data_IF_680551340254
#
_entry.id   IF_680551340254
#
_cell.length_a   1.000
_cell.length_b   1.000
_cell.length_c   1.000
_cell.angle_alpha   90.00
_cell.angle_beta   90.00
_cell.angle_gamma   90.00
#
_symmetry.space_group_name_H-M   'P 1'
#
loop_
_entity.id
_entity.type
_entity.pdbx_description
1 polymer ?
#
# COMPACT_ATOMS: atom_id res chain seq x y z
N UNK A 1 13.58 -19.99 -6.42
CA UNK A 1 12.99 -20.19 -4.80
C UNK A 1 14.02 -18.68 -4.55
N UNK A 2 13.55 -17.72 -4.15
CA UNK A 2 13.86 -16.56 -3.80
C UNK A 2 14.02 -16.44 -2.50
N UNK A 3 15.03 -16.14 -1.66
CA UNK A 3 14.86 -16.39 -0.23
C UNK A 3 14.16 -15.37 0.64
N UNK A 4 13.45 -15.83 2.07
CA UNK A 4 12.73 -15.19 2.20
C UNK A 4 13.01 -13.65 3.31
N UNK A 5 14.77 -13.23 3.34
CA UNK A 5 14.75 -12.14 3.44
C UNK A 5 14.18 -11.24 2.03
N UNK A 6 14.48 -11.81 0.89
CA UNK A 6 15.10 -11.03 -0.41
C UNK A 6 13.26 -10.48 -0.80
N UNK A 7 12.50 -11.86 -0.33
CA UNK A 7 10.95 -11.13 -0.08
C UNK A 7 10.69 -9.61 0.51
N UNK A 8 11.10 -9.97 1.53
CA UNK A 8 10.73 -8.81 3.06
C UNK A 8 11.43 -7.48 2.69
N UNK A 9 12.44 -8.05 2.12
CA UNK A 9 13.09 -6.54 1.30
C UNK A 9 12.27 -5.85 0.55
N UNK A 10 11.37 -6.67 -0.83
CA UNK A 10 10.84 -6.53 -1.63
C UNK A 10 9.66 -5.49 -1.22
N UNK A 11 9.04 -6.25 -0.08
CA UNK A 11 7.71 -5.64 -0.11
C UNK A 11 8.31 -4.77 0.85
N UNK A 12 8.66 -4.45 1.61
CA UNK A 12 9.62 -2.99 2.30
C UNK A 12 9.79 -2.12 0.81
N UNK A 13 10.62 -2.28 0.04
CA UNK A 13 10.73 -1.22 -0.96
C UNK A 13 9.57 -0.74 -1.57
N UNK A 14 8.51 -1.69 -1.72
CA UNK A 14 7.18 -1.66 -2.40
C UNK A 14 6.48 -0.81 -1.64
N UNK A 15 6.23 -1.27 -0.49
CA UNK A 15 5.26 -0.35 0.35
C UNK A 15 5.73 1.02 0.77
N UNK A 16 7.09 1.34 1.13
CA UNK A 16 7.89 2.56 0.91
C UNK A 16 7.46 3.18 -0.05
N UNK A 17 7.97 2.93 -1.02
CA UNK A 17 7.55 4.03 -2.52
C UNK A 17 5.52 4.45 -2.44
N UNK A 18 4.62 2.76 -1.89
CA UNK A 18 3.24 3.58 -1.86
C UNK A 18 3.13 3.94 -0.88
N UNK A 19 4.34 4.68 0.04
CA UNK A 19 3.81 5.68 1.15
C UNK A 19 4.57 6.65 0.54
N UNK A 20 5.10 7.02 -0.20
CA UNK A 20 5.96 8.65 -0.79
C UNK A 20 5.29 8.82 -1.45
N UNK A 21 4.27 7.83 -2.42
CA UNK A 21 2.89 8.24 -3.55
C UNK A 21 1.81 8.75 -2.31
N UNK A 22 1.44 7.94 -1.24
CA UNK A 22 0.35 8.54 -0.60
C UNK A 22 0.77 9.85 -0.07
N UNK A 23 1.82 9.87 0.49
CA UNK A 23 2.13 11.36 0.95
C UNK A 23 2.26 12.73 -0.10
N UNK A 24 2.51 12.23 -1.38
CA UNK A 24 1.95 13.04 -2.38
C UNK A 24 0.68 13.22 -3.19
N UNK A 25 -0.14 12.04 -2.63
CA UNK A 25 -1.37 12.65 -2.93
C UNK A 25 -1.62 13.30 -1.97
N UNK A 26 -1.35 13.05 -0.95
CA UNK A 26 -2.19 14.31 0.71
C UNK A 26 -1.61 15.51 0.17
N UNK A 27 -0.68 15.82 -0.41
CA UNK A 27 0.04 17.23 -0.38
C UNK A 27 -0.91 18.00 -1.61
N UNK A 28 -0.86 17.01 -2.76
CA UNK A 28 -2.08 17.30 -4.32
C UNK A 28 -2.85 17.32 -3.77
N UNK A 29 -3.66 16.87 -3.07
CA UNK A 29 -4.96 17.04 -2.80
C UNK A 29 -5.33 18.51 -1.58
N UNK A 30 -4.23 18.62 -0.70
CA UNK A 30 -4.51 19.68 -0.16
C UNK A 30 -4.16 20.33 -0.61
N UNK A 31 -3.22 20.82 -2.19
CA UNK A 31 -3.10 21.88 -3.01
C UNK A 31 -4.57 22.38 -3.30
N UNK A 32 -5.11 21.43 -3.81
CA UNK A 32 -6.62 21.69 -3.97
C UNK A 32 -7.25 22.11 -3.87
N UNK A 33 -7.24 21.76 -2.31
CA UNK A 33 -8.49 22.19 -1.33
C UNK A 33 -8.17 23.63 -0.60
N UNK A 34 -6.74 24.04 -1.02
CA UNK A 34 -6.60 25.62 -0.80
C UNK A 34 -6.66 26.53 -2.19
N UNK A 35 -7.09 25.72 -2.89
CA UNK A 35 -7.65 26.78 -4.50
C UNK A 35 -6.10 26.91 -4.92
N UNK A 36 -5.04 26.35 -4.46
CA UNK A 36 -3.71 26.49 -5.16
C UNK A 36 -3.51 26.13 -6.69
N UNK A 37 -4.41 24.69 -7.08
CA UNK A 37 -4.07 23.89 -8.22
C UNK A 37 -5.47 23.33 -9.28
N UNK A 38 -5.63 23.42 -10.22
CA UNK A 38 -6.60 23.11 -11.20
C UNK A 38 -7.11 22.11 -11.10
N UNK A 39 -8.26 21.92 -11.17
CA UNK A 39 -8.99 20.87 -10.85
C UNK A 39 -8.62 19.53 -11.59
N UNK A 40 -8.83 19.60 -13.01
CA UNK A 40 -8.34 19.10 -14.06
C UNK A 40 -7.21 18.72 -14.30
N UNK A 41 -5.80 19.32 -13.77
CA UNK A 41 -4.72 19.16 -13.99
C UNK A 41 -4.19 17.97 -12.19
N UNK A 42 -4.80 18.33 -11.57
CA UNK A 42 -4.74 17.52 -10.25
C UNK A 42 -5.28 16.28 -10.21
N UNK A 43 -6.58 15.53 -11.02
CA UNK A 43 -7.19 14.31 -10.94
C UNK A 43 -6.34 14.08 -12.17
N UNK A 44 -6.01 14.35 -13.04
CA UNK A 44 -4.94 13.69 -14.80
C UNK A 44 -3.69 13.22 -13.82
N UNK A 45 -2.86 13.88 -12.77
CA UNK A 45 -2.10 13.58 -12.38
C UNK A 45 -2.06 12.30 -11.15
N UNK A 46 -3.31 12.53 -10.49
CA UNK A 46 -3.40 11.35 -9.25
C UNK A 46 -4.05 10.61 -10.01
N UNK A 47 -4.65 10.32 -10.96
CA UNK A 47 -5.12 9.12 -11.75
C UNK A 47 -4.05 8.59 -12.40
N UNK A 48 -3.32 9.19 -13.06
CA UNK A 48 -1.70 8.30 -13.55
C UNK A 48 -1.22 7.57 -12.27
N UNK A 49 -1.35 8.09 -11.15
CA UNK A 49 -0.70 7.26 -9.98
C UNK A 49 -1.45 6.36 -9.03
N UNK A 50 -2.56 6.81 -9.19
CA UNK A 50 -3.94 5.32 -8.94
C UNK A 50 -3.32 3.89 -9.05
N UNK A 51 -3.41 4.03 -10.88
CA UNK A 51 -2.97 2.53 -11.17
C UNK A 51 -1.75 1.91 -10.59
N UNK A 52 -0.83 2.96 -10.62
CA UNK A 52 0.89 1.90 -10.07
C UNK A 52 0.44 2.03 -8.61
N UNK A 53 -0.29 2.43 -7.71
CA UNK A 53 -0.87 2.18 -5.90
C UNK A 53 -1.25 0.81 -6.17
N UNK A 54 -2.28 0.86 -7.00
CA UNK A 54 -3.04 -0.83 -6.75
C UNK A 54 -2.14 -1.84 -7.64
N UNK A 55 -1.59 -1.74 -8.38
CA UNK A 55 -0.94 -2.81 -9.11
C UNK A 55 0.54 -3.21 -7.97
N UNK A 56 1.06 -1.85 -7.29
CA UNK A 56 2.12 -2.72 -6.24
C UNK A 56 1.17 -3.21 -5.11
N UNK A 57 -0.04 -3.43 -4.61
CA UNK A 57 -0.32 -3.38 -3.44
C UNK A 57 -0.85 -5.27 -3.69
N UNK A 58 -1.46 -5.07 -5.01
CA UNK A 58 -1.79 -6.12 -5.21
C UNK A 58 -0.91 -7.64 -5.74
N UNK A 59 0.43 -6.95 -6.23
CA UNK A 59 1.67 -7.66 -6.71
C UNK A 59 2.67 -7.82 -5.56
N UNK A 60 2.13 -7.00 -4.09
CA UNK A 60 2.85 -7.71 -3.43
C UNK A 60 2.02 -8.99 -2.33
N UNK A 61 0.46 -8.80 -2.46
CA UNK A 61 -0.27 -9.80 -1.78
C UNK A 61 -0.55 -10.92 -2.71
N UNK A 62 -0.10 -10.68 -3.97
CA UNK A 62 0.44 -11.93 -4.97
C UNK A 62 1.71 -12.71 -4.14
N UNK A 63 2.76 -11.94 -4.58
CA UNK A 63 4.77 -12.21 -4.05
C UNK A 63 4.23 -13.15 -2.62
N UNK A 64 3.22 -12.77 -1.49
CA UNK A 64 2.90 -13.27 -0.23
C UNK A 64 2.42 -14.62 -0.33
N UNK A 65 1.21 -14.71 -0.95
CA UNK A 65 0.60 -15.66 -1.71
C UNK A 65 1.38 -17.26 -2.15
N UNK A 66 2.38 -16.58 -3.21
CA UNK A 66 3.29 -17.48 -3.87
C UNK A 66 4.47 -18.16 -2.54
N UNK A 67 4.54 -17.32 -1.43
CA UNK A 67 5.19 -17.85 -0.62
C UNK A 67 5.04 -18.51 0.49
N UNK A 68 3.67 -18.38 0.32
CA UNK A 68 2.48 -19.13 1.51
C UNK A 68 2.46 -18.51 2.99
N UNK A 69 2.37 -16.70 3.18
CA UNK A 69 2.73 -16.12 3.88
C UNK A 69 1.47 -15.77 4.61
N UNK A 70 0.69 -17.38 4.85
CA UNK A 70 -1.10 -16.75 5.21
C UNK A 70 -1.53 -15.88 6.16
N UNK A 71 -0.80 -15.76 6.79
CA UNK A 71 -0.96 -14.55 8.08
C UNK A 71 -1.10 -13.17 7.46
N UNK A 72 0.02 -13.15 6.85
CA UNK A 72 0.33 -11.64 6.51
C UNK A 72 -0.42 -11.73 4.91
N UNK A 73 -1.06 -12.00 4.03
CA UNK A 73 -2.17 -12.44 3.38
C UNK A 73 -3.34 -12.01 3.69
N UNK A 74 -3.76 -12.85 4.41
CA UNK A 74 -4.97 -12.54 5.92
C UNK A 74 -5.57 -11.21 6.04
N UNK A 75 -4.11 -10.37 6.52
CA UNK A 75 -3.82 -9.41 7.32
C UNK A 75 -4.44 -8.15 5.79
N UNK A 76 -3.63 -8.36 4.90
CA UNK A 76 -3.47 -7.46 3.71
C UNK A 76 -4.77 -7.76 2.38
N UNK A 77 -5.77 -8.72 3.45
CA UNK A 77 -7.09 -9.24 2.54
C UNK A 77 -8.15 -8.22 2.20
N UNK A 78 -8.38 -7.54 3.17
CA UNK A 78 -9.31 -6.67 3.61
C UNK A 78 -9.27 -4.83 2.52
N UNK A 79 -7.66 -4.70 3.10
CA UNK A 79 -7.40 -3.70 2.02
C UNK A 79 -7.23 -4.16 1.09
N UNK A 80 -6.88 -5.02 0.08
CA UNK A 80 -6.82 -5.44 -1.34
C UNK A 80 -8.13 -5.61 -1.79
N UNK A 81 -9.09 -5.92 -1.47
CA UNK A 81 -10.53 -6.44 -1.32
C UNK A 81 -11.51 -4.89 -1.60
N UNK A 82 -10.82 -4.04 -0.96
CA UNK A 82 -11.21 -2.59 -0.70
C UNK A 82 -10.48 -1.75 -1.71
N UNK A 83 -9.54 -1.70 -2.31
CA UNK A 83 -8.77 -1.57 -3.35
C UNK A 83 -9.57 -1.88 -4.73
N UNK A 84 -9.83 -3.10 -4.79
CA UNK A 84 -10.22 -3.76 -6.12
C UNK A 84 -11.51 -3.05 -6.21
N UNK A 85 -12.83 -3.10 -4.88
CA UNK A 85 -14.33 -2.89 -4.56
C UNK A 85 -14.31 -1.25 -5.26
N UNK A 86 -12.88 -0.26 -4.77
CA UNK A 86 -13.28 0.96 -4.76
C UNK A 86 -12.89 1.54 -6.35
N UNK A 87 -12.08 0.16 -7.36
CA UNK A 87 -11.80 0.50 -8.49
C UNK A 87 -13.30 0.10 -9.54
N UNK A 88 -13.53 -1.20 -9.45
CA UNK A 88 -14.80 -1.77 -9.53
C UNK A 88 -16.22 -1.06 -9.77
N UNK A 89 -15.85 -0.14 -8.34
CA UNK A 89 -17.51 0.79 -8.37
C UNK A 89 -16.99 1.85 -9.00
N UNK A 90 -15.89 2.32 -9.88
CA UNK A 90 -16.06 3.54 -10.41
C UNK A 90 -16.68 3.86 -11.68
N UNK A 91 -17.66 4.60 -11.97
CA UNK A 91 -18.67 4.56 -13.07
C UNK A 91 -17.40 4.34 -14.19
N UNK A 92 -18.36 3.50 -15.28
CA UNK A 92 -17.40 3.94 -16.67
C UNK A 92 -17.48 4.80 -17.62
N UNK A 93 -18.34 6.24 -17.36
CA UNK A 93 -18.56 7.40 -17.54
C UNK A 93 -17.55 8.45 -17.29
N UNK A 94 -16.94 8.25 -16.12
CA UNK A 94 -15.64 9.06 -15.25
C UNK A 94 -14.66 9.39 -16.19
N UNK A 95 -13.60 10.31 -15.75
CA UNK A 95 -12.23 10.28 -16.24
C UNK A 95 -11.24 9.68 -15.40
N UNK A 96 -12.09 8.73 -14.35
CA UNK A 96 -10.87 8.30 -13.17
C UNK A 96 -11.60 8.13 -12.06
N UNK A 97 -10.89 7.48 -11.31
CA UNK A 97 -11.10 7.70 -9.68
C UNK A 97 -11.54 9.25 -8.87
N UNK A 98 -10.46 9.73 -9.87
CA UNK A 98 -10.49 10.82 -9.34
C UNK A 98 -11.71 11.90 -10.31
N UNK A 99 -12.55 12.38 -10.72
CA UNK A 99 -13.66 13.38 -11.33
C UNK A 99 -13.33 14.65 -10.85
N UNK A 100 -12.55 15.42 -12.07
CA UNK A 100 -12.84 17.18 -11.71
C UNK A 100 -14.13 17.85 -11.60
N UNK A 101 -15.38 16.84 -11.59
CA UNK A 101 -16.87 17.63 -11.65
C UNK A 101 -17.10 17.35 -10.43
N UNK A 102 -17.05 16.19 -9.61
CA UNK A 102 -17.40 15.39 -8.24
C UNK A 102 -16.07 16.41 -7.32
N UNK A 103 -14.92 16.59 -7.90
CA UNK A 103 -13.61 16.80 -6.55
C UNK A 103 -13.92 18.17 -6.44
N UNK A 104 -14.58 19.53 -6.96
CA UNK A 104 -14.61 20.81 -6.57
C UNK A 104 -15.99 20.77 -5.56
N UNK A 105 -16.68 19.57 -5.06
CA UNK A 105 -17.66 19.47 -3.88
C UNK A 105 -16.71 19.42 -2.40
N UNK A 106 -16.81 20.28 -1.89
CA UNK A 106 -15.93 20.21 -0.90
C UNK A 106 -15.95 18.76 0.40
N UNK A 107 -17.59 18.35 0.22
CA UNK A 107 -17.89 17.10 1.32
C UNK A 107 -16.97 15.87 0.28
N UNK A 108 -16.52 15.68 -0.94
CA UNK A 108 -16.12 14.62 -1.60
C UNK A 108 -14.89 15.06 -1.41
N UNK A 109 -13.98 16.40 -1.76
CA UNK A 109 -12.65 16.28 -1.38
C UNK A 109 -12.22 16.02 -0.18
N UNK A 110 -12.71 16.26 1.21
CA UNK A 110 -12.81 15.84 2.36
C UNK A 110 -12.55 14.16 2.53
N UNK A 111 -13.26 13.63 2.02
CA UNK A 111 -14.21 11.78 2.01
C UNK A 111 -12.69 11.85 1.76
N UNK A 112 -11.86 12.08 0.10
CA UNK A 112 -10.93 11.38 -0.51
C UNK A 112 -9.45 11.51 0.40
N UNK A 113 -9.32 12.85 1.14
CA UNK A 113 -8.33 13.14 1.70
C UNK A 113 -8.63 12.28 2.79
N UNK A 114 -9.35 11.93 3.59
CA UNK A 114 -9.83 11.28 4.71
C UNK A 114 -8.83 9.89 4.30
N UNK A 115 -9.83 9.55 3.29
CA UNK A 115 -9.42 8.03 3.11
C UNK A 115 -7.93 7.81 2.72
N UNK A 116 -7.31 9.03 2.09
CA UNK A 116 -5.98 8.65 1.53
C UNK A 116 -5.25 8.59 3.23
N UNK A 117 -5.12 9.57 4.00
CA UNK A 117 -5.18 9.32 5.38
C UNK A 117 -4.75 7.79 5.96
N UNK A 118 -6.20 7.43 5.91
CA UNK A 118 -6.74 6.19 6.22
C UNK A 118 -5.56 4.77 5.76
N UNK A 119 -5.16 5.26 4.40
CA UNK A 119 -4.06 4.56 3.82
C UNK A 119 -3.01 4.82 4.37
N UNK A 120 -2.63 5.93 4.75
CA UNK A 120 -1.44 6.49 4.60
C UNK A 120 -0.88 5.68 6.18
N UNK A 121 -1.60 5.49 7.06
CA UNK A 121 -1.70 5.10 8.24
C UNK A 121 -1.37 3.64 8.45
N UNK A 122 -2.57 2.99 7.69
CA UNK A 122 -2.21 1.37 7.32
C UNK A 122 -1.22 0.85 6.40
N UNK A 123 -0.74 1.51 5.57
CA UNK A 123 0.89 1.24 5.25
C UNK A 123 1.92 1.44 5.93
N UNK A 124 1.98 2.71 6.49
CA UNK A 124 3.01 2.87 7.88
C UNK A 124 3.14 2.18 8.81
N UNK A 125 2.03 1.09 9.31
CA UNK A 125 2.13 -0.11 10.19
C UNK A 125 2.27 -0.88 9.51
N UNK A 126 1.90 -1.35 8.47
CA UNK A 126 2.67 -2.35 7.47
C UNK A 126 4.24 -2.34 7.25
N UNK A 127 4.29 -1.02 6.90
CA UNK A 127 6.20 -1.29 6.90
C UNK A 127 6.80 -1.74 7.75
N UNK A 128 6.12 -1.17 9.50
CA UNK A 128 7.17 -1.88 10.28
C UNK A 128 7.22 -3.24 10.73
N UNK A 129 5.96 -3.80 10.56
CA UNK A 129 5.30 -4.97 10.51
C UNK A 129 6.09 -5.83 9.28
N UNK A 130 6.50 -5.56 8.19
CA UNK A 130 7.50 -5.95 7.26
C UNK A 130 9.37 -5.93 7.54
N UNK A 131 9.54 -4.68 8.03
CA UNK A 131 10.91 -4.42 8.54
C UNK A 131 10.44 -5.66 9.81
N UNK A 132 10.05 -5.80 10.69
CA UNK A 132 10.23 -7.04 11.62
C UNK A 132 10.65 -8.02 11.03
N UNK A 133 9.05 -8.57 10.56
CA UNK A 133 9.19 -10.07 9.73
C UNK A 133 11.29 -9.89 8.80
N UNK A 134 11.38 -8.72 8.04
CA UNK A 134 12.67 -8.68 7.46
C UNK A 134 13.87 -9.11 8.72
N UNK A 135 14.22 -8.69 9.53
CA UNK A 135 14.99 -8.72 10.91
C UNK A 135 14.93 -10.29 11.19
N UNK A 136 13.58 -10.72 11.43
CA UNK A 136 13.49 -12.18 12.05
C UNK A 136 14.05 -12.99 10.92
N UNK A 137 13.71 -13.57 9.61
CA UNK A 137 14.29 -13.70 8.76
C UNK A 137 15.67 -13.55 8.53
N UNK A 138 16.18 -12.60 8.66
CA UNK A 138 17.81 -12.81 8.38
C UNK A 138 18.29 -13.17 9.88
N UNK A 139 17.70 -12.98 10.89
CA UNK A 139 18.51 -13.53 12.00
C UNK A 139 18.04 -15.46 11.94
N UNK A 140 17.12 -15.47 11.67
CA UNK A 140 17.19 -17.20 11.13
C UNK A 140 18.25 -18.00 10.22
N UNK A 141 18.45 -16.70 9.55
CA UNK A 141 19.80 -16.88 8.64
C UNK A 141 21.39 -17.07 8.90
N UNK A 142 21.20 -16.78 10.52
CA UNK A 142 22.73 -16.63 11.47
C UNK A 142 22.54 -18.29 11.85
N UNK A 143 23.93 -18.92 11.25
CA UNK A 143 24.67 -20.10 11.88
C UNK A 143 24.94 -20.00 12.99
N UNK A 144 24.84 -19.28 14.11
CA UNK A 144 25.47 -19.17 15.52
C UNK A 144 24.17 -19.92 16.55
N UNK A 145 23.02 -19.53 16.18
CA UNK A 145 21.88 -20.30 16.67
C UNK A 145 21.02 -21.53 16.95
N UNK A 146 21.65 -21.85 15.72
CA UNK A 146 21.13 -23.58 15.52
C UNK A 146 21.45 -24.43 16.66
N UNK A 147 21.93 -23.97 17.31
CA UNK A 147 22.50 -24.98 18.39
C UNK A 147 21.57 -24.93 19.73
N UNK A 148 20.42 -24.07 19.69
CA UNK A 148 19.43 -23.41 20.86
C UNK A 148 18.17 -24.17 20.03
N UNK A 149 17.25 -23.96 18.72
CA UNK A 149 16.56 -25.30 18.48
C UNK A 149 16.53 -26.55 18.16
N UNK A 150 17.61 -27.10 18.18
CA UNK A 150 17.73 -28.43 18.45
C UNK A 150 17.85 -28.99 19.64
N UNK A 151 17.63 -28.23 20.75
CA UNK A 151 17.75 -28.74 22.44
C UNK A 151 16.50 -28.53 22.87
N UNK A 152 15.51 -28.21 22.21
CA UNK A 152 13.76 -27.92 22.66
C UNK A 152 13.00 -28.53 22.61
N UNK A 153 12.89 -29.58 21.25
CA UNK A 153 12.40 -31.02 20.91
C UNK A 153 12.58 -32.14 21.90
N UNK A 154 12.26 -32.33 23.12
CA UNK A 154 11.98 -33.60 23.42
C UNK A 154 10.64 -33.57 24.19
#
# INVERSE_FOLDING_TARGET
>A
MVSEPLLFAFALFDTGAVLFLLVYFVITLSDLECDYLNAQQCCSKLNTWVLPKIVGHVFLVVLLLFHGQWILMVVNLPMALWLVYEFLTVPTGNMGIYDPTEIHNHGQLKKHLRDCMVYLGYYLVFFFIYLYCMIIALLKGDPIRRDEDDMVEF
#
